data_IF_247310855848
#
_entry.id   IF_247310855848
#
_cell.length_a   1.000
_cell.length_b   1.000
_cell.length_c   1.000
_cell.angle_alpha   90.00
_cell.angle_beta   90.00
_cell.angle_gamma   90.00
#
_symmetry.space_group_name_H-M   'P 1'
#
loop_
_entity.id
_entity.type
_entity.pdbx_description
1 polymer ?
#
# COMPACT_ATOMS: atom_id res chain seq x y z
N UNK A 1 -7.14 -8.41 14.90
CA UNK A 1 -8.03 -7.86 14.00
C UNK A 1 -9.42 -7.32 14.28
N UNK A 2 -10.24 -7.57 15.66
CA UNK A 2 -11.28 -7.17 16.34
C UNK A 2 -11.30 -5.55 16.73
N UNK A 3 -9.77 -5.16 17.37
CA UNK A 3 -9.33 -3.65 17.94
C UNK A 3 -9.34 -3.32 16.81
N UNK A 4 -8.80 -3.45 15.67
CA UNK A 4 -8.26 -2.13 14.69
C UNK A 4 -10.15 -1.77 13.82
N UNK A 5 -11.22 -3.06 13.77
CA UNK A 5 -12.51 -2.75 13.34
C UNK A 5 -13.02 -1.50 14.11
N UNK A 6 -13.02 -2.28 15.93
CA UNK A 6 -13.48 -1.46 16.66
C UNK A 6 -12.91 0.43 16.40
N UNK A 7 -11.85 0.39 15.91
CA UNK A 7 -11.08 1.95 16.29
C UNK A 7 -11.83 2.63 15.11
N UNK A 8 -12.57 2.26 13.95
CA UNK A 8 -12.74 2.62 12.99
C UNK A 8 -14.83 2.85 12.59
N UNK A 9 -14.77 1.96 13.64
CA UNK A 9 -16.58 2.05 14.09
C UNK A 9 -16.63 2.71 14.79
N UNK A 10 -15.86 3.56 16.04
CA UNK A 10 -15.47 4.65 16.98
C UNK A 10 -14.79 6.05 16.56
N UNK A 11 -14.64 5.84 15.34
CA UNK A 11 -14.35 6.79 14.34
C UNK A 11 -15.42 7.52 13.43
N UNK A 12 -15.97 6.59 13.08
CA UNK A 12 -17.41 6.68 12.27
C UNK A 12 -18.41 7.40 13.08
N UNK A 13 -18.51 7.26 14.41
CA UNK A 13 -19.64 7.42 15.02
C UNK A 13 -19.20 9.14 15.23
N UNK A 14 -18.06 9.83 15.58
CA UNK A 14 -17.28 10.99 15.78
C UNK A 14 -17.30 11.94 14.80
N UNK A 15 -17.21 10.96 13.73
CA UNK A 15 -17.42 12.26 12.03
C UNK A 15 -18.63 12.90 11.99
N UNK A 16 -18.47 13.71 11.04
CA UNK A 16 -19.83 14.14 10.31
C UNK A 16 -20.17 13.36 9.10
N UNK A 17 -21.42 12.69 9.14
CA UNK A 17 -22.19 11.71 8.38
C UNK A 17 -21.44 11.94 6.52
N UNK A 18 -21.72 13.63 6.29
CA UNK A 18 -21.14 14.03 5.15
C UNK A 18 -20.12 14.14 4.98
N UNK A 19 -18.77 13.87 5.82
CA UNK A 19 -17.40 14.12 5.53
C UNK A 19 -16.94 12.67 4.94
N UNK A 20 -16.26 13.44 3.85
CA UNK A 20 -15.67 12.30 2.88
C UNK A 20 -14.27 11.82 3.30
N UNK A 21 -13.97 10.85 3.72
CA UNK A 21 -13.05 9.71 4.59
C UNK A 21 -12.04 9.29 3.57
N UNK A 22 -10.74 9.28 3.88
CA UNK A 22 -9.69 8.87 2.82
C UNK A 22 -8.83 8.06 4.12
N UNK A 23 -8.35 6.99 4.62
CA UNK A 23 -7.81 5.94 5.38
C UNK A 23 -6.81 5.63 4.75
N UNK A 24 -5.59 6.14 5.06
CA UNK A 24 -4.04 5.88 4.49
C UNK A 24 -3.40 4.90 5.65
N UNK A 25 -2.86 3.79 5.25
CA UNK A 25 -2.56 2.69 5.62
C UNK A 25 -1.33 2.40 5.13
N UNK A 26 -0.02 1.83 6.72
CA UNK A 26 1.08 1.08 6.15
C UNK A 26 0.52 -0.22 5.67
N UNK A 27 1.97 -1.13 5.27
CA UNK A 27 2.00 -2.01 4.72
C UNK A 27 1.23 -3.74 5.42
N UNK A 28 1.04 -3.02 6.87
CA UNK A 28 0.50 -3.98 7.55
C UNK A 28 -0.63 -4.70 7.16
N UNK A 29 -1.59 -3.73 6.82
CA UNK A 29 -2.88 -4.32 6.43
C UNK A 29 -3.24 -5.34 5.63
N UNK A 30 -4.42 -5.91 5.98
CA UNK A 30 -4.53 -7.19 5.28
C UNK A 30 -6.26 -6.82 4.37
N UNK A 31 -6.77 -7.48 3.25
CA UNK A 31 -7.89 -7.67 2.73
C UNK A 31 -9.36 -7.18 3.89
N UNK A 32 -9.16 -7.91 4.76
CA UNK A 32 -10.25 -7.93 5.69
C UNK A 32 -10.59 -6.29 6.37
N UNK A 33 -9.14 -5.41 6.52
CA UNK A 33 -9.49 -3.88 6.64
C UNK A 33 -9.77 -2.85 5.58
N UNK A 34 -9.37 -3.07 4.65
CA UNK A 34 -9.60 -2.78 3.33
C UNK A 34 -11.57 -2.44 2.92
N UNK A 35 -12.21 -4.12 3.10
CA UNK A 35 -13.15 -4.51 3.85
C UNK A 35 -14.38 -3.82 4.13
N UNK A 36 -13.57 -3.48 5.48
CA UNK A 36 -14.16 -2.77 6.99
C UNK A 36 -14.80 -1.17 6.44
N UNK A 37 -13.22 -0.93 5.83
CA UNK A 37 -12.79 0.39 5.27
C UNK A 37 -14.24 1.46 4.44
N UNK A 38 -14.54 -0.04 3.22
CA UNK A 38 -15.32 0.19 2.27
C UNK A 38 -16.44 -0.26 3.05
N UNK A 39 -17.10 -0.56 3.33
CA UNK A 39 -18.43 -1.10 4.05
C UNK A 39 -18.45 0.32 5.23
N UNK A 40 -17.94 1.12 5.68
CA UNK A 40 -18.16 2.62 6.15
C UNK A 40 -18.59 3.63 4.96
N UNK A 41 -18.44 3.28 3.51
CA UNK A 41 -18.42 4.10 2.60
C UNK A 41 -17.41 5.14 2.80
N UNK A 42 -16.22 4.61 3.21
CA UNK A 42 -15.24 5.24 3.40
C UNK A 42 -13.94 4.98 2.23
N UNK A 43 -13.06 6.16 1.90
CA UNK A 43 -12.19 5.14 0.98
C UNK A 43 -10.86 4.85 1.74
N UNK A 44 -10.04 3.97 0.87
CA UNK A 44 -8.46 3.84 1.53
C UNK A 44 -8.05 3.57 0.61
N UNK A 45 -6.11 4.29 0.95
CA UNK A 45 -4.69 4.18 -0.14
C UNK A 45 -4.00 3.85 1.28
N UNK A 46 -3.56 2.30 0.58
CA UNK A 46 -2.56 1.16 1.22
C UNK A 46 -1.65 1.06 0.61
N UNK A 47 0.02 0.71 1.27
CA UNK A 47 1.13 -0.05 0.56
C UNK A 47 0.67 -1.34 0.47
N UNK A 48 0.31 -2.11 -0.31
CA UNK A 48 0.70 -3.40 -0.23
C UNK A 48 2.24 -4.25 -0.39
N UNK A 49 2.75 -5.09 -0.15
CA UNK A 49 3.12 -5.63 0.11
C UNK A 49 3.71 -7.51 0.32
N UNK A 50 5.09 -8.00 0.08
CA UNK A 50 5.52 -9.41 0.70
C UNK A 50 4.54 -10.12 -0.57
N UNK A 51 4.13 -11.16 -0.08
CA UNK A 51 3.35 -12.40 -1.10
C UNK A 51 2.42 -12.39 -1.86
N UNK A 52 1.16 -11.16 -1.30
CA UNK A 52 0.42 -10.55 -1.80
C UNK A 52 0.06 -10.76 -3.35
N UNK A 53 -0.74 -10.97 -3.82
CA UNK A 53 -0.96 -11.38 -5.52
C UNK A 53 -2.19 -10.53 -5.91
N UNK A 54 -1.76 -9.67 -6.97
CA UNK A 54 -3.04 -8.98 -7.55
C UNK A 54 -3.18 -8.99 -9.32
N UNK A 55 -3.98 -9.00 -9.53
CA UNK A 55 -4.02 -8.53 -11.20
C UNK A 55 -5.06 -7.35 -11.65
N UNK A 56 -4.63 -7.08 -12.99
CA UNK A 56 -5.49 -5.87 -13.19
C UNK A 56 -6.32 -6.23 -14.50
N UNK A 57 -6.98 -5.42 -14.56
CA UNK A 57 -8.53 -5.72 -15.32
C UNK A 57 -8.30 -6.16 -16.98
N UNK A 58 -7.01 -5.10 -17.27
CA UNK A 58 -6.51 -5.40 -18.85
C UNK A 58 -6.07 -6.89 -19.21
N UNK A 59 -5.29 -7.89 -17.42
CA UNK A 59 -5.01 -8.85 -17.66
C UNK A 59 -5.79 -10.12 -16.60
N UNK A 60 -7.23 -10.21 -16.82
CA UNK A 60 -7.14 -10.93 -15.16
C UNK A 60 -7.41 -12.21 -15.32
N UNK A 61 -6.29 -12.80 -15.71
CA UNK A 61 -5.95 -14.21 -15.78
C UNK A 61 -4.44 -14.50 -15.50
N UNK A 62 -3.71 -13.27 -15.20
CA UNK A 62 -2.32 -13.07 -14.54
C UNK A 62 -2.76 -12.68 -13.34
N UNK A 63 -2.25 -13.24 -12.65
CA UNK A 63 -1.63 -12.95 -10.99
C UNK A 63 -0.27 -12.62 -10.61
N UNK A 64 0.25 -11.21 -10.14
CA UNK A 64 0.80 -10.97 -10.51
C UNK A 64 1.98 -10.74 -9.01
N UNK A 65 2.54 -10.92 -8.32
CA UNK A 65 3.49 -10.31 -7.01
C UNK A 65 3.69 -9.35 -6.71
N UNK A 66 3.87 -8.71 -5.80
CA UNK A 66 4.34 -7.29 -5.87
C UNK A 66 5.80 -7.27 -5.99
N UNK A 67 6.60 -7.84 -6.28
CA UNK A 67 7.85 -8.27 -6.34
C UNK A 67 8.12 -8.02 -7.70
N UNK A 68 7.19 -7.92 -8.44
CA UNK A 68 6.86 -8.22 -10.00
C UNK A 68 6.83 -6.72 -10.50
N UNK A 69 5.95 -5.89 -9.93
CA UNK A 69 5.76 -4.93 -10.06
C UNK A 69 6.54 -3.58 -11.30
N UNK A 70 6.29 -2.77 -12.05
CA UNK A 70 7.35 -2.06 -12.46
C UNK A 70 7.71 -1.30 -11.65
N UNK A 71 8.88 -0.76 -11.79
CA UNK A 71 10.29 0.43 -10.96
C UNK A 71 10.16 1.83 -12.01
N UNK A 72 8.76 2.99 -11.47
CA UNK A 72 8.59 3.67 -12.32
C UNK A 72 9.48 5.15 -11.28
N UNK A 73 10.33 5.36 -11.40
CA UNK A 73 10.57 7.00 -10.85
C UNK A 73 9.84 7.91 -10.71
N UNK A 74 8.39 7.98 -11.92
CA UNK A 74 7.28 8.48 -11.63
C UNK A 74 6.36 8.20 -10.91
N UNK A 75 5.32 8.92 -10.29
CA UNK A 75 4.48 8.12 -9.76
C UNK A 75 3.38 8.17 -10.97
N UNK A 76 2.93 6.64 -11.09
CA UNK A 76 1.86 6.04 -12.28
C UNK A 76 0.77 5.10 -11.82
N UNK A 77 -0.14 5.37 -12.85
CA UNK A 77 -1.05 4.62 -12.13
C UNK A 77 -1.30 3.45 -13.30
N UNK A 78 -1.72 2.26 -12.80
CA UNK A 78 -1.44 0.84 -13.50
C UNK A 78 -2.48 0.01 -14.03
N UNK A 79 -3.44 0.75 -13.70
CA UNK A 79 -5.36 0.67 -13.66
C UNK A 79 -5.80 -0.08 -12.62
N UNK A 80 -7.23 -0.14 -12.85
CA UNK A 80 -7.85 -1.10 -11.76
C UNK A 80 -7.88 -2.33 -12.03
N UNK A 81 -8.41 -2.99 -10.84
CA UNK A 81 -7.76 -4.71 -10.72
C UNK A 81 -8.10 -5.03 -9.36
N UNK A 82 -8.11 -5.97 -9.21
CA UNK A 82 -8.24 -7.41 -7.62
C UNK A 82 -6.79 -7.13 -7.13
N UNK A 83 -7.48 -7.25 -6.30
CA UNK A 83 -6.15 -7.48 -4.68
C UNK A 83 -6.52 -8.94 -4.04
N UNK A 84 -5.55 -10.12 -3.62
CA UNK A 84 -5.68 -11.20 -3.66
C UNK A 84 -6.64 -12.29 -3.97
N UNK A 85 -5.95 -13.38 -4.43
CA UNK A 85 -6.35 -14.08 -5.26
C UNK A 85 -7.57 -15.01 -5.10
N UNK A 86 -7.99 -15.28 -3.49
CA UNK A 86 -8.80 -15.57 -2.67
C UNK A 86 -10.48 -14.90 -2.84
N UNK A 87 -11.32 -15.72 -3.75
CA UNK A 87 -12.29 -15.04 -4.25
C UNK A 87 -12.71 -14.05 -2.86
N UNK A 88 -13.05 -14.96 -1.72
CA UNK A 88 -13.97 -14.63 -0.87
C UNK A 88 -13.14 -13.29 0.34
N UNK A 89 -11.63 -13.06 -0.30
CA UNK A 89 -10.60 -12.05 0.21
C UNK A 89 -10.78 -11.23 -0.93
N UNK A 90 -10.88 -11.12 -2.17
CA UNK A 90 -10.60 -10.45 -3.12
C UNK A 90 -11.41 -9.15 -3.48
N UNK A 91 -10.57 -8.17 -2.86
CA UNK A 91 -11.08 -6.78 -3.07
C UNK A 91 -10.78 -5.67 -4.27
N UNK A 92 -11.79 -5.26 -5.32
CA UNK A 92 -11.35 -4.01 -6.37
C UNK A 92 -10.63 -2.99 -5.84
N UNK A 93 -10.28 -2.56 -6.93
CA UNK A 93 -9.37 -1.11 -6.75
C UNK A 93 -8.65 -0.65 -7.83
N UNK A 94 -8.00 0.13 -7.69
CA UNK A 94 -7.16 0.86 -8.58
C UNK A 94 -5.34 0.78 -7.56
N UNK A 95 -4.72 0.18 -8.65
CA UNK A 95 -2.90 0.27 -8.62
C UNK A 95 -2.35 1.37 -8.95
N UNK A 96 -1.24 1.83 -8.04
CA UNK A 96 -0.13 2.88 -8.86
C UNK A 96 1.00 2.09 -8.31
N UNK A 97 1.94 2.39 -8.82
CA UNK A 97 3.78 2.09 -8.57
C UNK A 97 4.24 3.59 -8.49
N UNK A 98 5.42 3.63 -7.77
CA UNK A 98 6.46 4.29 -7.33
C UNK A 98 7.50 3.72 -6.93
N UNK A 99 8.97 4.01 -7.12
CA UNK A 99 10.05 4.08 -6.73
C UNK A 99 10.73 5.20 -6.20
N UNK A 100 10.69 5.56 -4.78
CA UNK A 100 11.17 6.34 -4.12
C UNK A 100 12.69 6.15 -4.15
N UNK A 101 13.21 7.61 -4.87
CA UNK A 101 14.88 7.59 -4.39
C UNK A 101 15.56 7.36 -3.17
N UNK A 102 16.06 6.47 -3.54
CA UNK A 102 17.03 6.03 -1.94
C UNK A 102 17.78 7.03 -1.06
N UNK A 103 16.89 8.17 -0.39
CA UNK A 103 17.83 9.42 0.20
C UNK A 103 18.61 8.66 1.00
N UNK A 104 19.52 7.56 0.98
CA UNK A 104 20.39 7.02 2.08
C UNK A 104 21.59 7.98 2.79
N UNK A 105 21.08 8.18 4.22
CA UNK A 105 21.80 8.18 5.01
C UNK A 105 22.90 7.06 4.84
N UNK A 106 24.13 7.60 4.32
CA UNK A 106 25.31 6.75 4.22
C UNK A 106 25.58 6.36 5.64
N UNK A 107 25.39 5.24 6.31
CA UNK A 107 26.05 5.00 7.71
C UNK A 107 27.52 5.02 7.91
N UNK A 108 28.04 6.00 8.06
CA UNK A 108 29.37 6.03 8.45
C UNK A 108 29.93 4.62 9.27
N UNK A 109 30.75 3.75 8.66
CA UNK A 109 30.87 2.44 8.96
C UNK A 109 32.33 3.21 10.20
N UNK A 110 31.76 2.73 10.81
CA UNK A 110 32.87 2.70 11.99
C UNK A 110 33.39 1.31 12.25
N UNK A 111 35.10 1.75 12.13
CA UNK A 111 36.41 0.46 11.21
C UNK A 111 35.96 -0.59 12.36
N UNK A 112 35.78 -1.42 11.93
CA UNK A 112 35.75 -2.82 13.07
C UNK A 112 34.86 -3.84 13.26
N UNK A 113 33.59 -3.01 12.07
CA UNK A 113 31.95 -3.65 12.60
C UNK A 113 32.00 -5.04 10.97
N UNK A 114 32.55 -5.88 10.86
CA UNK A 114 32.20 -6.95 9.72
C UNK A 114 30.70 -7.61 9.89
N UNK A 115 29.91 -7.50 9.21
CA UNK A 115 28.65 -7.55 8.76
C UNK A 115 27.24 -7.07 8.83
N UNK A 116 26.88 -6.83 7.94
CA UNK A 116 25.28 -5.91 8.14
C UNK A 116 24.29 -6.96 8.96
N UNK A 117 24.37 -6.96 9.89
CA UNK A 117 23.00 -7.51 11.00
C UNK A 117 21.59 -7.82 10.08
N UNK A 118 21.09 -8.87 9.79
CA UNK A 118 19.98 -9.61 9.77
C UNK A 118 18.61 -8.11 9.09
N UNK A 119 18.49 -7.98 10.20
CA UNK A 119 17.78 -6.28 10.13
C UNK A 119 18.27 -5.00 8.84
N UNK A 120 19.55 -4.40 9.50
CA UNK A 120 19.74 -3.71 8.31
C UNK A 120 19.70 -4.23 6.86
N UNK A 121 19.90 -5.27 6.58
CA UNK A 121 19.52 -5.92 5.61
C UNK A 121 18.32 -5.99 4.75
N UNK A 122 17.38 -6.48 5.72
CA UNK A 122 15.87 -6.21 5.71
C UNK A 122 15.49 -4.40 5.34
N UNK A 123 16.31 -4.07 5.70
CA UNK A 123 15.96 -2.40 5.71
C UNK A 123 16.13 -1.91 4.63
N UNK A 124 17.58 -2.31 4.19
CA UNK A 124 18.28 -2.12 2.96
C UNK A 124 17.33 -2.53 1.82
N UNK A 125 16.52 -3.75 2.01
CA UNK A 125 15.95 -4.11 0.50
C UNK A 125 15.04 -3.79 0.80
N UNK A 126 14.25 -3.29 2.04
CA UNK A 126 12.51 -2.87 2.02
C UNK A 126 12.74 -1.21 1.25
N UNK A 127 13.99 0.10 1.70
CA UNK A 127 14.08 0.80 1.06
C UNK A 127 14.85 1.03 -0.32
N UNK A 128 14.73 -0.38 -1.32
CA UNK A 128 14.86 -0.31 -2.71
C UNK A 128 13.59 -1.22 -3.07
N UNK A 129 12.70 -1.24 -2.71
CA UNK A 129 11.87 -2.02 -3.15
C UNK A 129 10.54 -0.99 -3.53
N UNK A 130 10.20 -1.18 -5.23
CA UNK A 130 9.34 -0.35 -5.54
C UNK A 130 7.95 -0.22 -4.50
N UNK A 131 7.22 1.09 -4.43
CA UNK A 131 5.60 1.13 -3.63
C UNK A 131 4.81 0.53 -4.47
N UNK A 132 4.02 -0.55 -4.57
CA UNK A 132 2.89 -0.72 -4.85
C UNK A 132 2.00 -0.07 -4.05
N UNK A 133 0.91 0.63 -4.68
CA UNK A 133 -0.22 1.40 -4.08
C UNK A 133 -1.32 0.64 -4.20
N UNK A 134 -2.11 0.87 -3.49
CA UNK A 134 -4.03 0.62 -3.66
C UNK A 134 -4.54 1.27 -3.15
N UNK A 135 -5.46 1.64 -3.92
CA UNK A 135 -6.79 2.34 -3.45
C UNK A 135 -8.20 2.12 -3.83
N UNK A 136 -8.81 2.33 -3.11
CA UNK A 136 -10.33 2.27 -3.30
C UNK A 136 -10.83 3.12 -4.31
N UNK A 137 -10.35 4.12 -4.35
CA UNK A 137 -10.90 5.42 -5.16
C UNK A 137 -9.77 5.94 -6.57
N UNK A 138 -10.02 6.32 -7.80
CA UNK A 138 -9.07 7.05 -8.88
C UNK A 138 -9.36 8.21 -8.87
N UNK A 139 -10.08 9.22 -7.63
CA UNK A 139 -10.43 10.62 -8.13
C UNK A 139 -9.25 11.56 -8.12
N UNK A 140 -7.54 10.78 -7.73
CA UNK A 140 -6.55 11.74 -7.63
C UNK A 140 -5.88 11.33 -8.42
N UNK A 141 -4.97 11.68 -8.77
CA UNK A 141 -4.11 11.24 -10.10
C UNK A 141 -2.85 10.99 -9.61
N UNK A 142 -2.22 10.18 -9.91
CA UNK A 142 -0.87 9.13 -9.17
C UNK A 142 0.00 10.55 -8.20
N UNK A 143 0.24 11.31 -8.77
CA UNK A 143 0.83 11.91 -7.84
C UNK A 143 0.73 12.27 -6.43
N UNK A 144 -0.75 12.99 -6.40
CA UNK A 144 -1.52 13.27 -5.36
C UNK A 144 -1.96 11.83 -4.27
N UNK A 145 -1.78 10.73 -4.91
CA UNK A 145 -1.95 9.25 -4.27
C UNK A 145 -0.79 8.82 -3.24
N UNK A 146 0.28 9.09 -4.15
CA UNK A 146 1.68 8.65 -3.37
C UNK A 146 1.89 10.30 -2.60
N UNK A 147 1.83 11.76 -2.79
CA UNK A 147 1.51 12.08 -2.06
C UNK A 147 0.94 12.00 -0.79
N UNK A 148 -0.21 11.83 -0.72
CA UNK A 148 -0.93 11.43 0.65
C UNK A 148 -0.53 10.33 1.19
N UNK A 149 -0.18 8.59 0.52
CA UNK A 149 0.40 7.97 1.39
C UNK A 149 1.69 8.37 1.83
N UNK A 150 2.66 9.17 1.20
CA UNK A 150 3.21 10.03 1.97
C UNK A 150 3.53 11.06 3.46
N UNK A 151 2.01 11.00 3.67
CA UNK A 151 2.54 12.18 4.90
C UNK A 151 1.68 11.25 5.86
N UNK A 152 1.40 9.63 5.93
CA UNK A 152 1.25 8.95 6.98
C UNK A 152 2.21 8.67 7.95
#
# INVERSE_FOLDING_TARGET
PLIQHDFLDSLAQSLPPDARVIIVTDAGFQSAWFHHITSLGWDFIGRIRNNVQYCLDNAPERWLKVSDSPECKTPEYMGAGRLVKERKKSIRGHFYTYKKSAKGRKKKRSKGQSGLNKTDKEQSKSAKEAWLIFSSTNDFRAREIIKLYSRR
#
